data_IF_671052983231
#
_entry.id   IF_671052983231
#
_cell.length_a   1.000
_cell.length_b   1.000
_cell.length_c   1.000
_cell.angle_alpha   90.00
_cell.angle_beta   90.00
_cell.angle_gamma   90.00
#
_symmetry.space_group_name_H-M   'P 1'
#
loop_
_entity.id
_entity.type
_entity.pdbx_description
1 polymer ?
#
# COMPACT_ATOMS: atom_id res chain seq x y z
N UNK A 1 6.15 -29.74 45.80
CA UNK A 1 5.38 -29.34 45.08
C UNK A 1 5.68 -28.42 44.58
N UNK A 2 6.29 -27.13 44.42
CA UNK A 2 6.88 -26.02 44.28
C UNK A 2 8.20 -25.85 42.47
N UNK A 3 8.65 -27.04 42.68
CA UNK A 3 10.02 -26.83 41.68
C UNK A 3 9.00 -27.03 40.09
N UNK A 4 8.37 -28.11 40.11
CA UNK A 4 7.56 -28.40 38.82
C UNK A 4 6.73 -27.25 38.32
N UNK A 5 6.41 -26.61 39.11
CA UNK A 5 5.44 -25.12 38.86
C UNK A 5 6.37 -24.06 38.19
N UNK A 6 7.67 -24.21 38.97
CA UNK A 6 8.93 -23.00 38.25
C UNK A 6 9.67 -23.09 36.97
N UNK A 7 9.48 -24.78 36.58
CA UNK A 7 9.89 -25.62 35.10
C UNK A 7 9.13 -25.14 34.63
N UNK A 8 7.56 -25.27 34.46
CA UNK A 8 6.85 -25.41 33.36
C UNK A 8 6.46 -23.70 32.99
N UNK A 9 6.47 -23.06 34.14
CA UNK A 9 6.20 -21.28 34.25
C UNK A 9 7.76 -20.99 33.46
N UNK A 10 8.72 -21.75 33.29
CA UNK A 10 10.00 -21.13 32.66
C UNK A 10 9.79 -21.33 31.35
N UNK A 11 8.95 -22.66 30.71
CA UNK A 11 9.13 -23.14 29.51
C UNK A 11 7.70 -22.15 28.99
N UNK A 12 6.57 -21.55 29.63
CA UNK A 12 5.76 -21.48 29.36
C UNK A 12 6.10 -19.73 28.91
N UNK A 13 7.21 -19.29 29.68
CA UNK A 13 7.33 -17.72 29.44
C UNK A 13 8.90 -17.71 28.05
N UNK A 14 9.78 -19.30 27.94
CA UNK A 14 10.36 -19.30 26.91
C UNK A 14 10.00 -19.41 25.52
N UNK A 15 8.54 -20.21 25.40
CA UNK A 15 7.25 -20.28 24.59
C UNK A 15 6.83 -18.84 24.49
N UNK A 16 6.63 -18.11 25.14
CA UNK A 16 6.15 -16.65 24.75
C UNK A 16 7.35 -15.50 24.30
N UNK A 17 8.66 -15.60 24.59
CA UNK A 17 9.44 -15.16 24.09
C UNK A 17 9.80 -15.36 22.57
N UNK A 18 9.18 -16.52 22.39
CA UNK A 18 10.16 -16.92 20.98
C UNK A 18 8.76 -17.10 20.13
N UNK A 19 7.57 -17.46 20.60
CA UNK A 19 6.08 -16.65 19.54
C UNK A 19 6.31 -15.00 19.80
N UNK A 20 6.60 -14.14 20.00
CA UNK A 20 6.82 -13.53 20.47
C UNK A 20 7.59 -12.03 19.21
N UNK A 21 8.93 -13.44 19.03
CA UNK A 21 10.14 -12.77 18.35
C UNK A 21 10.11 -13.33 17.32
N UNK A 22 9.70 -14.41 16.49
CA UNK A 22 9.61 -14.96 15.43
C UNK A 22 8.33 -14.61 14.69
N UNK A 23 7.38 -14.42 15.34
CA UNK A 23 5.92 -14.19 14.61
C UNK A 23 6.34 -12.39 13.47
N UNK A 24 6.86 -11.72 14.45
CA UNK A 24 7.40 -9.99 13.79
C UNK A 24 8.52 -10.60 12.71
N UNK A 25 9.44 -11.39 13.33
CA UNK A 25 10.20 -11.57 12.47
C UNK A 25 10.25 -12.17 11.21
N UNK A 26 9.31 -13.13 11.09
CA UNK A 26 8.45 -14.04 9.99
C UNK A 26 7.86 -12.55 8.63
N UNK A 27 6.70 -12.18 9.81
CA UNK A 27 6.30 -10.68 9.56
C UNK A 27 7.28 -10.28 8.50
N UNK A 28 8.06 -9.35 9.09
CA UNK A 28 9.06 -8.79 8.61
C UNK A 28 9.45 -9.16 7.20
N UNK A 29 9.95 -10.51 6.90
CA UNK A 29 10.34 -11.09 6.10
C UNK A 29 9.41 -11.61 5.08
N UNK A 30 8.58 -11.87 5.15
CA UNK A 30 6.96 -12.49 3.81
C UNK A 30 6.58 -11.39 3.68
N UNK A 31 6.01 -10.03 4.73
CA UNK A 31 5.32 -9.09 4.04
C UNK A 31 6.65 -8.10 3.33
N UNK A 32 6.22 -7.30 2.42
CA UNK A 32 6.78 -6.28 1.22
C UNK A 32 6.63 -4.97 2.92
N UNK A 33 8.15 -4.46 3.24
CA UNK A 33 8.17 -3.60 4.43
C UNK A 33 6.86 -2.95 4.58
N UNK A 34 6.35 -2.96 6.15
CA UNK A 34 4.83 -2.57 6.41
C UNK A 34 4.91 -0.91 5.41
N UNK A 35 4.17 -0.98 4.61
CA UNK A 35 4.27 0.76 4.01
C UNK A 35 3.37 1.42 5.39
N UNK A 36 4.45 2.18 5.67
CA UNK A 36 4.60 3.41 6.47
C UNK A 36 3.14 4.37 6.19
N UNK A 37 2.30 3.89 5.27
CA UNK A 37 1.24 4.45 4.59
C UNK A 37 -0.32 4.17 4.76
N UNK A 38 -0.30 3.27 6.33
CA UNK A 38 -1.69 3.21 6.79
C UNK A 38 -2.11 4.04 7.67
N UNK A 39 -1.69 5.45 7.55
CA UNK A 39 -2.00 6.20 8.96
C UNK A 39 -2.48 7.75 7.80
N UNK A 40 -2.29 8.14 6.69
CA UNK A 40 -2.55 9.37 5.91
C UNK A 40 -3.30 9.34 4.76
N UNK A 41 -3.83 8.22 4.70
CA UNK A 41 -4.68 7.86 3.63
C UNK A 41 -6.18 8.58 3.19
N UNK A 42 -6.33 9.65 4.21
CA UNK A 42 -7.38 11.09 4.07
C UNK A 42 -6.66 12.35 3.68
N UNK A 43 -5.83 12.38 2.76
CA UNK A 43 -5.49 14.15 2.53
C UNK A 43 -6.58 14.64 2.05
N UNK A 44 -7.28 15.79 2.73
CA UNK A 44 -8.05 16.23 1.92
C UNK A 44 -8.16 17.99 1.26
N UNK A 45 -7.17 17.84 0.69
CA UNK A 45 -6.42 18.63 -0.20
C UNK A 45 -5.39 17.63 -1.03
N UNK A 46 -5.94 17.27 -2.46
CA UNK A 46 -4.93 16.60 -3.48
C UNK A 46 -4.44 17.66 -4.73
N UNK A 47 -3.47 18.76 -4.18
CA UNK A 47 -2.44 19.34 -4.87
C UNK A 47 -1.76 18.23 -5.13
N UNK A 48 -1.05 17.64 -4.12
CA UNK A 48 0.24 16.93 -4.27
C UNK A 48 0.77 15.55 -4.44
N UNK A 49 -0.75 14.76 -5.10
CA UNK A 49 -0.74 13.85 -5.78
C UNK A 49 -1.69 13.62 -6.95
N UNK A 50 -1.20 13.29 -7.86
CA UNK A 50 -1.45 13.21 -9.44
C UNK A 50 -1.79 12.18 -9.88
N UNK A 51 -2.92 11.62 -10.92
CA UNK A 51 -2.19 10.68 -11.84
C UNK A 51 -2.64 11.08 -13.37
N UNK A 52 -1.47 10.42 -14.26
CA UNK A 52 -1.62 10.80 -15.87
C UNK A 52 -1.52 9.27 -16.34
N UNK A 53 -2.14 9.76 -17.44
CA UNK A 53 -1.85 8.74 -18.40
C UNK A 53 -0.95 8.34 -19.48
N UNK A 54 -0.59 7.73 -19.98
CA UNK A 54 0.44 7.05 -21.51
C UNK A 54 -0.84 6.90 -22.05
N UNK A 55 -0.75 7.36 -23.38
CA UNK A 55 -1.84 6.79 -24.97
C UNK A 55 -0.95 5.99 -25.53
N UNK A 56 -1.07 4.93 -26.38
CA UNK A 56 -0.33 4.34 -27.65
C UNK A 56 0.39 4.97 -28.09
N UNK A 57 0.02 6.43 -28.43
CA UNK A 57 0.86 7.81 -29.33
C UNK A 57 1.49 8.04 -28.50
N UNK A 58 1.94 7.66 -27.07
CA UNK A 58 3.12 8.08 -26.08
C UNK A 58 2.47 9.33 -25.83
N UNK A 59 1.38 9.81 -25.96
CA UNK A 59 0.81 11.16 -25.21
C UNK A 59 0.79 10.88 -23.64
N UNK A 60 1.04 11.93 -23.12
CA UNK A 60 0.50 12.08 -21.63
C UNK A 60 -0.63 13.07 -21.29
N UNK A 61 -1.65 12.27 -20.30
CA UNK A 61 -3.14 12.98 -20.16
C UNK A 61 -3.08 13.25 -18.62
N UNK A 62 -3.55 14.12 -17.69
CA UNK A 62 -3.62 14.38 -16.67
C UNK A 62 -5.33 13.36 -16.57
N UNK A 63 -5.12 12.95 -15.56
CA UNK A 63 -6.19 11.59 -15.48
C UNK A 63 -7.03 12.20 -13.56
N UNK A 64 -8.31 12.16 -13.31
CA UNK A 64 -9.07 12.59 -12.64
C UNK A 64 -9.65 10.98 -12.04
N UNK A 65 -9.62 10.98 -10.51
CA UNK A 65 -9.95 10.15 -9.10
C UNK A 65 -10.96 10.58 -8.86
N UNK A 66 -11.91 11.50 -9.06
CA UNK A 66 -13.33 11.88 -8.48
C UNK A 66 -14.29 10.79 -8.92
N UNK A 67 -14.34 10.54 -10.85
CA UNK A 67 -14.80 9.80 -11.19
C UNK A 67 -14.53 8.02 -10.63
N UNK A 68 -14.07 7.93 -9.72
CA UNK A 68 -14.40 6.08 -9.65
C UNK A 68 -14.63 6.18 -8.34
N UNK A 69 -15.04 4.60 -7.99
CA UNK A 69 -16.04 4.43 -6.58
C UNK A 69 -15.43 5.13 -5.29
N UNK A 70 -16.10 5.09 -4.40
CA UNK A 70 -15.69 5.19 -3.50
C UNK A 70 -15.06 3.81 -2.30
N UNK A 71 -13.97 4.00 -1.93
CA UNK A 71 -13.75 5.32 -1.07
C UNK A 71 -12.69 5.70 -2.54
N UNK A 72 -12.24 5.04 -3.12
CA UNK A 72 -10.63 4.97 -4.43
C UNK A 72 -10.87 6.46 -4.77
N UNK A 73 -11.75 7.30 -5.02
CA UNK A 73 -12.09 8.75 -5.02
C UNK A 73 -11.69 9.57 -4.31
N UNK A 74 -11.82 9.17 -3.02
CA UNK A 74 -11.18 10.17 -1.52
C UNK A 74 -9.33 9.43 -0.95
N UNK A 75 -8.91 8.30 -1.80
CA UNK A 75 -7.66 7.58 -1.84
C UNK A 75 -6.69 7.63 -2.54
N UNK A 76 -6.19 9.04 -2.64
CA UNK A 76 -4.88 8.97 -3.31
C UNK A 76 -4.04 8.50 -3.70
N UNK A 77 -3.45 7.65 -2.44
CA UNK A 77 -2.77 6.91 -2.58
C UNK A 77 -2.96 5.49 -2.42
N UNK A 78 -4.26 5.08 -3.25
CA UNK A 78 -4.97 3.28 -3.00
C UNK A 78 -4.08 2.76 -3.98
N UNK A 79 -3.37 0.91 -3.89
CA UNK A 79 -2.65 0.76 -4.75
C UNK A 79 -3.46 -0.01 -5.82
N UNK A 80 -5.14 0.38 -5.79
CA UNK A 80 -5.59 -0.76 -6.87
C UNK A 80 -6.38 0.73 -7.29
N UNK A 81 -5.91 1.89 -7.67
CA UNK A 81 -6.08 3.72 -8.02
C UNK A 81 -5.97 3.34 -9.33
N UNK A 82 -4.62 3.06 -9.66
CA UNK A 82 -4.03 3.06 -11.15
C UNK A 82 -5.07 1.54 -12.32
N UNK A 83 -5.06 0.39 -11.51
CA UNK A 83 -6.39 -0.04 -12.22
C UNK A 83 -7.13 -0.33 -12.27
N UNK A 84 -7.92 0.47 -12.04
CA UNK A 84 -9.30 0.97 -11.86
C UNK A 84 -9.33 2.54 -12.75
N UNK A 85 -7.97 3.22 -12.90
CA UNK A 85 -8.20 4.20 -14.09
C UNK A 85 -7.81 3.40 -15.19
N UNK A 86 -7.16 2.83 -15.48
CA UNK A 86 -6.75 1.32 -16.68
C UNK A 86 -8.27 1.06 -17.02
N UNK A 87 -9.16 0.57 -16.13
CA UNK A 87 -10.26 0.09 -16.80
C UNK A 87 -11.24 1.05 -17.17
N UNK A 88 -11.04 1.93 -16.67
CA UNK A 88 -11.87 3.31 -16.99
C UNK A 88 -11.38 3.99 -18.12
N UNK A 89 -10.65 3.64 -18.44
CA UNK A 89 -9.40 4.45 -20.02
C UNK A 89 -8.84 3.15 -20.80
N UNK A 90 -9.68 2.59 -21.23
CA UNK A 90 -9.46 1.60 -22.43
C UNK A 90 -7.77 2.09 -23.29
N UNK A 91 -8.08 3.90 -23.70
CA UNK A 91 -6.93 3.86 -24.44
C UNK A 91 -5.47 4.23 -23.94
N UNK A 92 -5.26 3.63 -22.60
CA UNK A 92 -4.20 3.81 -21.97
C UNK A 92 -3.16 2.74 -22.24
N UNK A 93 -1.75 2.85 -22.30
CA UNK A 93 -0.72 1.54 -22.11
C UNK A 93 0.14 1.89 -20.73
N UNK A 94 -0.54 3.16 -20.04
CA UNK A 94 0.32 2.81 -18.55
C UNK A 94 -0.56 3.99 -17.79
N UNK A 95 -0.58 3.92 -16.41
CA UNK A 95 -0.81 4.73 -15.49
C UNK A 95 0.59 5.10 -14.69
N UNK A 96 0.61 6.74 -14.58
CA UNK A 96 2.15 7.15 -13.61
C UNK A 96 1.19 7.88 -12.33
N UNK A 97 2.03 7.43 -11.25
CA UNK A 97 1.01 8.53 -10.17
C UNK A 97 2.35 9.50 -10.12
N UNK A 98 1.53 10.73 -9.75
CA UNK A 98 2.89 12.25 -9.97
C UNK A 98 2.80 12.49 -8.54
N UNK A 99 3.83 12.47 -7.67
CA UNK A 99 3.70 13.25 -6.36
C UNK A 99 5.01 14.81 -6.63
N UNK A 100 4.23 16.22 -5.92
CA UNK A 100 4.52 17.09 -6.45
C UNK A 100 5.27 17.27 -7.55
N UNK A 101 4.55 17.18 -8.85
CA UNK A 101 5.01 17.47 -10.01
C UNK A 101 5.79 16.43 -10.78
N UNK A 102 6.68 15.08 -9.89
CA UNK A 102 7.66 13.80 -10.01
C UNK A 102 6.75 12.51 -10.36
N UNK A 103 7.29 11.93 -11.31
CA UNK A 103 6.66 10.95 -11.60
C UNK A 103 7.35 9.86 -10.55
N UNK A 104 6.74 9.24 -9.44
CA UNK A 104 6.95 8.12 -8.71
C UNK A 104 7.13 6.31 -8.88
N UNK A 105 5.98 6.45 -9.54
CA UNK A 105 5.64 5.21 -10.26
C UNK A 105 4.74 5.07 -11.63
N UNK A 106 5.29 4.24 -12.58
CA UNK A 106 4.80 3.76 -13.70
C UNK A 106 3.92 2.43 -13.51
N UNK A 107 3.07 1.95 -14.30
CA UNK A 107 2.10 0.92 -13.79
C UNK A 107 1.58 0.97 -15.20
N UNK A 108 2.25 -0.17 -15.90
CA UNK A 108 1.50 -0.63 -17.18
C UNK A 108 -0.10 -0.73 -17.29
N UNK A 109 -1.01 -0.81 -18.05
CA UNK A 109 -2.25 -1.33 -18.36
C UNK A 109 -2.16 -2.43 -20.27
#
# INVERSE_FOLDING_TARGET
MSLLTRRTAGWLLAGVVVVEAVIPAVGLLTTDPPRRYSWSMFVASSTEYAYSGRTADGALRSLDTAALPWPQRTVHYGSTVPDLLCAANPDLTAVSRTWDGRPEREQSC
#
